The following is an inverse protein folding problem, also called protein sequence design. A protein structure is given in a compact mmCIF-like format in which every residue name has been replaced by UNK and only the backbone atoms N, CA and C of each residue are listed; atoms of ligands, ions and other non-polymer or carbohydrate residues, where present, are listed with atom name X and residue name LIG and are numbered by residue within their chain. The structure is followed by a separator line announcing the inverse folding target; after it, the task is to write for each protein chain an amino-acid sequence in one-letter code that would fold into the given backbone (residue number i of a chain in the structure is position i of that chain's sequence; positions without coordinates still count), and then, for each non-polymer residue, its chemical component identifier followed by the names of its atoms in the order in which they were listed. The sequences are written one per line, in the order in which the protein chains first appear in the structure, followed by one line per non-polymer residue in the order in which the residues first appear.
data_IF_403408368564
#
_entry.id   IF_403408368564
#
_cell.length_a   1.000
_cell.length_b   1.000
_cell.length_c   1.000
_cell.angle_alpha   90.00
_cell.angle_beta   90.00
_cell.angle_gamma   90.00
#
_symmetry.space_group_name_H-M   'P 1'
#
loop_
_entity.id
_entity.type
_entity.pdbx_description
1 polymer ?
#
# COMPACT_ATOMS: atom_id res chain seq x y z
N UNK A 1 -7.04 6.58 11.67
CA UNK A 1 -5.94 6.74 11.54
C UNK A 1 -5.19 6.10 11.08
N UNK A 2 -4.27 5.76 10.27
CA UNK A 2 -3.94 4.82 9.15
C UNK A 2 -2.63 4.14 10.15
N UNK A 3 -2.28 3.30 9.78
CA UNK A 3 -1.44 2.28 10.09
C UNK A 3 -0.37 2.13 9.16
N UNK A 4 1.04 2.63 8.90
CA UNK A 4 1.71 2.30 7.99
C UNK A 4 1.78 0.52 7.22
N UNK A 5 1.83 0.16 6.47
CA UNK A 5 1.77 -0.46 5.46
C UNK A 5 3.83 -0.91 5.17
N UNK A 6 3.82 -1.94 5.17
CA UNK A 6 5.05 -2.58 4.60
C UNK A 6 5.01 -2.96 3.71
N UNK A 7 5.88 -2.76 3.08
CA UNK A 7 6.70 -3.13 1.29
C UNK A 7 7.71 -4.47 1.91
N UNK A 8 7.14 -5.40 1.91
CA UNK A 8 8.11 -6.78 1.52
C UNK A 8 8.87 -6.54 1.01
N UNK A 9 8.91 -5.99 -0.21
CA UNK A 9 9.63 -6.13 -2.23
C UNK A 9 10.54 -4.96 -1.90
N UNK A 10 10.13 -4.42 -1.26
CA UNK A 10 11.24 -2.90 -1.32
C UNK A 10 11.63 -2.38 0.14
N UNK A 11 10.99 -2.82 0.67
CA UNK A 11 11.67 -2.73 2.72
C UNK A 11 11.38 -1.47 2.91
N UNK A 12 10.18 -1.15 2.58
CA UNK A 12 9.73 0.59 2.45
C UNK A 12 8.51 0.84 3.02
N UNK A 13 8.27 1.41 4.13
CA UNK A 13 6.81 1.93 4.37
C UNK A 13 5.91 2.67 3.23
N UNK A 14 4.35 2.13 3.16
CA UNK A 14 2.99 2.86 2.54
C UNK A 14 2.53 3.49 3.58
N UNK A 15 2.11 4.89 3.31
CA UNK A 15 1.01 5.33 3.85
C UNK A 15 -0.29 5.38 3.51
N UNK A 16 -1.07 4.43 3.75
CA UNK A 16 -2.29 4.69 2.98
C UNK A 16 -3.53 5.97 3.15
N UNK A 17 -3.45 6.90 1.98
CA UNK A 17 -4.23 7.84 1.46
C UNK A 17 -5.57 7.77 1.69
N UNK A 18 -5.97 6.77 1.44
CA UNK A 18 -7.30 6.31 1.04
C UNK A 18 -7.46 4.76 1.35
N UNK A 19 -8.37 3.88 1.18
CA UNK A 19 -9.20 2.79 1.65
C UNK A 19 -8.25 1.93 0.56
N UNK A 20 -7.72 2.48 -0.84
CA UNK A 20 -7.40 1.61 -2.10
C UNK A 20 -5.87 2.31 -2.69
N UNK A 21 -5.35 3.30 -2.31
CA UNK A 21 -4.46 4.56 -2.59
C UNK A 21 -3.52 4.24 -1.40
N UNK A 22 -2.51 4.16 -1.28
CA UNK A 22 -1.17 4.47 -0.34
C UNK A 22 0.20 5.36 -1.05
N UNK A 23 0.96 5.45 -0.50
CA UNK A 23 2.58 6.43 -1.15
C UNK A 23 3.42 5.95 0.10
N UNK A 24 4.34 5.45 -0.59
CA UNK A 24 5.43 5.03 0.29
C UNK A 24 6.40 5.80 0.35
N UNK A 25 7.21 5.66 1.35
CA UNK A 25 8.39 7.08 1.49
C UNK A 25 8.99 7.20 0.33
N UNK A 26 9.30 6.34 -0.61
CA UNK A 26 9.67 7.80 -2.22
C UNK A 26 8.56 8.45 -2.72
N UNK A 27 8.00 8.10 -2.48
CA UNK A 27 6.23 9.15 -2.96
C UNK A 27 6.08 8.68 -4.21
N UNK A 28 6.45 7.00 -4.14
CA UNK A 28 5.36 6.43 -5.55
C UNK A 28 4.03 6.11 -4.60
N UNK A 29 3.56 5.98 -5.56
CA UNK A 29 1.75 5.91 -5.76
C UNK A 29 1.60 4.01 -5.60
N UNK A 30 0.81 3.77 -4.84
CA UNK A 30 0.79 2.53 -4.92
C UNK A 30 -0.63 2.05 -4.64
N UNK A 31 -1.32 1.24 -5.52
CA UNK A 31 -3.06 0.90 -5.62
C UNK A 31 -2.92 -0.29 -4.69
N UNK A 32 -4.00 -0.48 -4.02
CA UNK A 32 -4.04 -1.66 -3.39
C UNK A 32 -4.81 -2.84 -4.06
N UNK A 33 -4.43 -3.69 -4.25
CA UNK A 33 -4.86 -4.80 -4.85
C UNK A 33 -5.60 -6.25 -4.54
N UNK A 34 -5.40 -6.31 -2.79
CA UNK A 34 -6.08 -7.35 -1.74
C UNK A 34 -5.35 -7.05 -0.34
N UNK A 35 -5.39 -7.65 0.15
CA UNK A 35 -5.69 -7.07 1.60
C UNK A 35 -4.09 -6.90 2.19
N UNK A 36 -2.93 -7.75 1.44
CA UNK A 36 -1.41 -8.25 1.66
C UNK A 36 -0.77 -7.72 -0.04
N UNK A 37 -1.27 -7.05 -1.09
CA UNK A 37 -0.74 -6.71 -2.11
C UNK A 37 -0.95 -5.49 -2.76
N UNK A 38 -0.37 -5.03 -3.42
CA UNK A 38 -0.35 -3.44 -3.86
C UNK A 38 0.36 -3.45 -5.31
N UNK A 39 -0.21 -2.53 -5.70
CA UNK A 39 0.58 -2.49 -7.16
C UNK A 39 1.24 -0.97 -7.45
N UNK A 40 2.86 -1.02 -7.55
CA UNK A 40 3.26 0.20 -7.66
C UNK A 40 2.64 0.68 -9.33
N UNK A 41 1.92 1.70 -9.36
CA UNK A 41 1.39 2.33 -10.26
C UNK A 41 2.27 3.07 -11.18
N UNK A 42 3.55 3.12 -10.33
CA UNK A 42 4.54 4.20 -11.75
C UNK A 42 5.34 2.98 -12.73
N UNK A 43 4.93 1.83 -12.27
CA UNK A 43 6.22 0.80 -13.27
C UNK A 43 5.06 -0.51 -13.00
N UNK A 44 3.98 -0.27 -12.79
CA UNK A 44 2.57 -1.59 -12.80
C UNK A 44 3.46 -2.77 -11.71
N UNK A 45 4.44 -2.79 -11.11
CA UNK A 45 4.72 -4.17 -10.46
C UNK A 45 3.58 -4.43 -9.32
N UNK A 46 3.56 -5.49 -8.71
CA UNK A 46 2.75 -6.47 -8.14
C UNK A 46 3.67 -6.45 -6.82
N UNK A 47 3.48 -6.04 -5.33
CA UNK A 47 4.31 -5.88 -4.53
C UNK A 47 3.77 -6.84 -3.25
N UNK A 48 4.31 -7.30 -2.72
CA UNK A 48 3.82 -7.94 -1.68
C UNK A 48 3.82 -7.15 -0.11
N UNK A 49 2.97 -7.10 0.36
CA UNK A 49 2.55 -5.78 1.23
C UNK A 49 2.33 -6.79 3.10
N UNK A 50 2.28 -5.78 4.20
CA UNK A 50 1.70 -5.97 5.41
C UNK A 50 0.27 -6.20 4.97
N UNK A 51 -0.86 -6.25 5.97
CA UNK A 51 -2.05 -6.02 5.58
C UNK A 51 -2.52 -4.48 5.58
N UNK A 52 -3.37 -4.31 4.16
CA UNK A 52 -3.95 -3.01 4.39
C UNK A 52 -4.83 -2.82 4.98
N UNK A 53 -5.17 -1.44 6.19
CA UNK A 53 -6.41 -1.47 6.77
C UNK A 53 -7.87 -1.26 5.73
N UNK A 54 -8.77 -1.68 5.89
CA UNK A 54 -10.05 -1.80 5.95
C UNK A 54 -11.11 -0.20 6.11
N UNK A 55 -11.28 -0.07 5.20
CA UNK A 55 -11.84 1.54 5.05
C UNK A 55 -13.17 1.51 5.42
N UNK A 56 -13.90 0.65 5.89
CA UNK A 56 -15.33 0.64 6.20
C UNK A 56 -15.58 0.40 7.37
N UNK A 57 -15.48 0.52 8.10
CA UNK A 57 -16.12 0.25 8.71
C UNK A 57 -17.24 -0.01 9.55
N UNK A 58 -17.14 -0.53 9.33
CA UNK A 58 -17.61 -0.74 9.87
C UNK A 58 -17.98 -1.16 10.38
#
# INVERSE_FOLDING_TARGET
MCNPIFDYNDGNFIYQTSGNMGIDSDGDLHMRMGDNMSMDMDTGELHITSGWDKDEEE
#
